data_IF_904742417091
#
_entry.id   IF_904742417091
#
_cell.length_a   1.000
_cell.length_b   1.000
_cell.length_c   1.000
_cell.angle_alpha   90.00
_cell.angle_beta   90.00
_cell.angle_gamma   90.00
#
_symmetry.space_group_name_H-M   'P 1'
#
loop_
_entity.id
_entity.type
_entity.pdbx_description
1 polymer ?
#
# COMPACT_ATOMS: atom_id res chain seq x y z
N UNK A 1 16.35 8.09 -11.89
CA UNK A 1 16.77 7.23 -13.24
C UNK A 1 18.38 6.95 -12.91
N UNK A 2 19.31 8.24 -12.90
CA UNK A 2 21.21 8.49 -13.10
C UNK A 2 21.85 7.48 -11.60
N UNK A 3 20.50 7.85 -10.65
CA UNK A 3 21.70 7.26 -9.26
C UNK A 3 21.00 5.85 -9.06
N UNK A 4 20.00 5.04 -10.27
CA UNK A 4 19.56 3.81 -10.16
C UNK A 4 20.94 3.33 -10.88
N UNK A 5 20.99 4.13 -11.99
CA UNK A 5 22.17 3.32 -13.13
C UNK A 5 23.48 2.96 -12.15
N UNK A 6 23.80 3.55 -11.42
CA UNK A 6 24.81 4.03 -10.71
C UNK A 6 24.81 2.55 -10.25
N UNK A 7 23.67 2.58 -9.09
CA UNK A 7 23.54 1.35 -7.98
C UNK A 7 23.28 0.21 -8.74
N UNK A 8 23.10 -0.26 -10.04
CA UNK A 8 23.31 -1.56 -10.72
C UNK A 8 24.83 -1.76 -11.20
N UNK A 9 25.19 -1.06 -11.31
CA UNK A 9 26.84 -1.10 -11.32
C UNK A 9 27.59 -1.43 -10.30
N UNK A 10 27.48 -1.41 -9.14
CA UNK A 10 27.85 -1.65 -8.00
C UNK A 10 27.70 -2.79 -7.60
N UNK A 11 26.53 -3.97 -7.70
CA UNK A 11 25.86 -5.02 -7.31
C UNK A 11 26.29 -6.07 -8.43
N UNK A 12 27.46 -6.48 -9.51
CA UNK A 12 27.75 -6.97 -10.02
C UNK A 12 26.81 -8.05 -10.67
N UNK A 13 25.94 -7.57 -11.69
CA UNK A 13 25.32 -8.39 -11.96
C UNK A 13 24.11 -9.21 -11.43
N UNK A 14 24.08 -9.03 -10.55
CA UNK A 14 23.25 -9.86 -9.17
C UNK A 14 21.58 -9.00 -9.97
N UNK A 15 20.29 -10.43 -10.15
CA UNK A 15 19.05 -9.21 -10.66
C UNK A 15 18.70 -8.47 -8.99
N UNK A 16 18.52 -7.56 -9.36
CA UNK A 16 17.84 -6.60 -7.86
C UNK A 16 15.98 -7.69 -6.86
N UNK A 17 16.75 -7.97 -6.45
CA UNK A 17 14.71 -8.52 -5.81
C UNK A 17 14.39 -7.53 -4.96
N UNK A 18 13.25 -7.65 -4.84
CA UNK A 18 12.49 -6.50 -4.12
C UNK A 18 11.21 -7.36 -3.54
N UNK A 19 10.49 -6.31 -2.24
CA UNK A 19 9.73 -7.00 -1.56
C UNK A 19 8.59 -5.78 -1.81
N UNK A 20 7.32 -6.27 -2.23
CA UNK A 20 6.58 -5.13 -2.38
C UNK A 20 5.38 -5.76 -1.12
N UNK A 21 4.99 -4.44 -0.11
CA UNK A 21 3.42 -4.23 0.64
C UNK A 21 2.79 -4.68 -0.26
N UNK A 22 1.61 -5.56 -0.34
CA UNK A 22 0.66 -5.63 -1.03
C UNK A 22 -0.70 -6.17 -0.37
N UNK A 23 -1.77 -4.99 -0.19
CA UNK A 23 -3.26 -5.17 0.99
C UNK A 23 -3.93 -5.50 -0.42
N UNK A 24 -3.81 -5.54 -2.11
CA UNK A 24 -5.13 -5.91 -2.53
C UNK A 24 -5.73 -4.54 -2.70
N UNK A 25 -5.69 -3.30 -2.23
CA UNK A 25 -6.42 -2.41 -3.03
C UNK A 25 -5.48 -1.42 -4.16
N UNK A 26 -6.30 -0.51 -4.50
CA UNK A 26 -5.51 -0.06 -5.89
C UNK A 26 -4.16 0.28 -5.77
N UNK A 27 -3.47 1.37 -4.64
CA UNK A 27 -2.33 1.70 -4.76
C UNK A 27 -1.57 0.57 -4.50
N UNK A 28 -1.37 -0.57 -3.62
CA UNK A 28 -0.53 -1.56 -3.83
C UNK A 28 -0.81 -2.50 -4.62
N UNK A 29 -1.61 -2.49 -5.17
CA UNK A 29 -1.82 -3.36 -6.83
C UNK A 29 -1.09 -2.51 -8.04
N UNK A 30 -1.04 -1.32 -8.09
CA UNK A 30 -0.23 -0.56 -8.61
C UNK A 30 1.42 -0.69 -8.63
N UNK A 31 1.58 -0.44 -6.96
CA UNK A 31 2.67 -0.50 -6.65
C UNK A 31 3.53 -1.74 -7.02
N UNK A 32 2.83 -3.11 -6.64
CA UNK A 32 3.08 -4.21 -7.16
C UNK A 32 3.20 -4.91 -9.01
N UNK A 33 2.49 -4.17 -9.68
CA UNK A 33 2.13 -3.82 -10.99
C UNK A 33 3.77 -3.26 -11.64
N UNK A 34 4.21 -2.48 -10.89
CA UNK A 34 5.39 -1.09 -11.55
C UNK A 34 6.47 -2.06 -11.12
N UNK A 35 6.55 -2.89 -9.82
CA UNK A 35 7.79 -3.65 -9.93
C UNK A 35 7.62 -4.83 -10.72
N UNK A 36 6.69 -5.30 -10.82
CA UNK A 36 6.84 -6.76 -12.05
C UNK A 36 7.44 -6.11 -13.35
N UNK A 37 6.90 -5.11 -13.78
CA UNK A 37 7.17 -3.95 -14.79
C UNK A 37 8.82 -3.66 -14.93
N UNK A 38 9.07 -3.81 -13.80
CA UNK A 38 10.58 -3.04 -13.79
C UNK A 38 11.48 -4.39 -13.33
N UNK A 39 10.99 -5.25 -12.15
CA UNK A 39 12.00 -6.12 -12.19
C UNK A 39 12.10 -7.56 -12.51
N UNK A 40 10.68 -7.85 -13.26
CA UNK A 40 10.34 -8.90 -13.56
C UNK A 40 10.03 -9.71 -12.54
N UNK A 41 8.68 -10.78 -12.74
CA UNK A 41 8.59 -11.20 -11.51
C UNK A 41 8.68 -12.14 -10.65
N UNK A 42 9.92 -13.04 -11.74
CA UNK A 42 10.64 -13.81 -10.81
C UNK A 42 11.74 -12.87 -9.60
N UNK A 43 11.97 -12.10 -9.72
CA UNK A 43 12.60 -10.80 -8.57
C UNK A 43 11.69 -10.04 -7.91
N UNK A 44 10.55 -10.15 -7.51
CA UNK A 44 9.35 -9.47 -6.77
C UNK A 44 8.66 -10.53 -5.87
N UNK A 45 8.66 -10.00 -4.45
CA UNK A 45 8.00 -11.21 -3.60
C UNK A 45 6.99 -9.65 -3.10
N UNK A 46 5.45 -10.50 -3.25
CA UNK A 46 4.71 -9.56 -2.49
C UNK A 46 4.60 -10.15 -0.99
N UNK A 47 4.24 -9.40 -0.16
CA UNK A 47 3.67 -9.04 1.36
C UNK A 47 2.84 -8.62 1.93
N UNK A 48 1.93 -9.57 2.17
CA UNK A 48 0.44 -9.06 2.68
C UNK A 48 0.51 -9.22 4.56
N UNK A 49 -0.38 -8.35 5.12
CA UNK A 49 -0.15 -8.23 6.53
C UNK A 49 -1.30 -8.59 7.20
N UNK A 50 -2.04 -9.16 7.65
CA UNK A 50 -3.31 -9.57 8.30
C UNK A 50 -3.14 -8.75 9.61
N UNK A 51 -3.69 -7.56 9.59
CA UNK A 51 -3.48 -6.45 11.20
C UNK A 51 -4.92 -6.82 11.65
N UNK A 52 -5.80 -7.57 12.24
CA UNK A 52 -7.15 -7.59 12.44
C UNK A 52 -7.94 -6.81 11.97
N UNK A 53 -8.46 -6.18 10.49
CA UNK A 53 -8.94 -5.81 9.92
C UNK A 53 -10.08 -6.68 9.64
N UNK A 54 -11.32 -6.00 9.62
CA UNK A 54 -13.10 -6.37 9.71
C UNK A 54 -13.51 -7.56 8.99
N UNK A 55 -12.24 -7.47 7.50
CA UNK A 55 -13.17 -8.71 6.57
C UNK A 55 -11.51 -9.00 6.28
N UNK A 56 -11.93 -10.06 5.02
CA UNK A 56 -10.97 -10.60 4.50
C UNK A 56 -11.05 -10.64 2.69
N UNK A 57 -11.80 -9.76 2.42
CA UNK A 57 -11.88 -9.17 1.26
C UNK A 57 -10.30 -8.42 0.57
N UNK A 58 -9.91 -7.80 1.26
CA UNK A 58 -8.67 -7.35 0.92
C UNK A 58 -7.04 -8.69 1.07
N UNK A 59 -7.49 -9.06 1.57
CA UNK A 59 -6.31 -10.20 1.80
C UNK A 59 -6.84 -11.07 0.62
N UNK A 60 -7.84 -11.42 0.10
CA UNK A 60 -8.32 -12.33 -0.90
C UNK A 60 -8.23 -11.94 -2.68
N UNK A 61 -8.15 -9.91 -2.66
CA UNK A 61 -7.87 -9.45 -3.59
C UNK A 61 -6.22 -9.76 -3.78
N UNK A 62 -5.33 -9.34 -2.84
CA UNK A 62 -4.02 -9.22 -2.74
C UNK A 62 -3.62 -10.85 -3.14
N UNK A 63 -4.45 -12.11 -2.94
CA UNK A 63 -3.99 -13.27 -3.29
C UNK A 63 -4.21 -13.03 -4.72
N UNK A 64 -5.12 -12.70 -5.21
CA UNK A 64 -6.13 -12.81 -6.59
C UNK A 64 -4.84 -11.96 -7.79
N UNK A 65 -4.54 -10.83 -7.15
CA UNK A 65 -3.62 -9.76 -7.76
C UNK A 65 -2.29 -10.82 -8.06
N UNK A 66 -1.87 -10.96 -6.77
CA UNK A 66 -0.27 -11.75 -6.65
C UNK A 66 -0.16 -12.90 -7.54
N UNK A 67 -1.12 -14.02 -7.47
CA UNK A 67 -1.44 -15.07 -8.39
C UNK A 67 -1.71 -14.56 -9.73
N UNK A 68 -2.55 -13.13 -10.30
CA UNK A 68 -2.35 -13.04 -11.84
C UNK A 68 -0.63 -12.26 -12.23
N UNK A 69 -0.19 -12.06 -11.50
CA UNK A 69 1.41 -11.11 -11.82
C UNK A 69 2.28 -12.67 -11.74
N UNK A 70 1.57 -13.78 -11.01
CA UNK A 70 2.53 -15.07 -10.82
C UNK A 70 3.50 -14.83 -9.72
N UNK A 71 3.71 -13.88 -8.79
CA UNK A 71 4.69 -13.62 -8.11
C UNK A 71 4.79 -14.57 -7.06
N UNK A 72 6.27 -14.68 -6.04
CA UNK A 72 5.94 -15.31 -4.46
C UNK A 72 4.80 -14.57 -3.69
N UNK A 73 4.00 -14.99 -3.23
CA UNK A 73 3.42 -14.07 -2.24
C UNK A 73 3.69 -15.20 -0.60
N UNK A 74 3.95 -14.05 0.26
CA UNK A 74 3.87 -14.38 1.61
C UNK A 74 2.72 -13.65 2.93
N UNK A 75 1.82 -14.29 3.29
CA UNK A 75 1.40 -13.42 4.60
C UNK A 75 1.79 -13.72 5.83
N UNK A 76 1.53 -12.39 6.55
CA UNK A 76 2.11 -12.38 7.86
C UNK A 76 0.98 -11.71 8.64
N UNK A 77 1.07 -12.71 9.99
CA UNK A 77 -0.11 -12.22 11.20
C UNK A 77 0.40 -11.24 11.77
N UNK A 78 0.11 -9.87 12.28
CA UNK A 78 0.19 -8.88 12.75
C UNK A 78 -0.83 -8.77 13.55
N UNK A 79 -1.90 -9.14 13.91
CA UNK A 79 -3.15 -8.91 14.76
C UNK A 79 -2.85 -8.41 15.96
N UNK A 80 -2.42 -9.19 16.41
CA UNK A 80 -2.35 -9.21 18.35
C UNK A 80 -1.54 -7.83 18.40
N UNK A 81 -0.76 -7.33 17.85
CA UNK A 81 -0.37 -5.84 18.07
C UNK A 81 -1.22 -5.03 18.22
N UNK A 82 -2.50 -4.95 17.35
CA UNK A 82 -3.28 -3.67 17.37
C UNK A 82 -4.40 -4.16 18.04
N UNK A 83 -4.77 -5.32 19.02
CA UNK A 83 -5.27 -5.71 20.16
C UNK A 83 -5.98 -4.16 21.02
N UNK A 84 -4.57 -3.39 20.84
CA UNK A 84 -4.85 -2.25 21.74
C UNK A 84 -5.21 -0.97 21.10
N UNK A 85 -5.46 -1.04 20.06
CA UNK A 85 -6.37 0.22 19.12
C UNK A 85 -7.86 -0.04 19.16
N UNK A 86 -8.23 0.91 18.87
CA UNK A 86 -9.91 1.28 19.16
C UNK A 86 -10.17 1.66 17.18
N UNK A 87 -9.23 1.67 16.47
CA UNK A 87 -9.54 2.18 15.21
C UNK A 87 -10.56 1.54 14.54
N UNK A 88 -11.32 2.48 14.02
CA UNK A 88 -12.85 1.43 13.24
C UNK A 88 -12.67 0.59 11.88
N UNK A 89 -11.73 0.16 11.62
CA UNK A 89 -10.94 -0.80 10.81
C UNK A 89 -10.83 -2.13 11.50
N UNK A 90 -10.75 -2.03 12.71
CA UNK A 90 -10.00 -3.50 13.70
C UNK A 90 -11.49 -4.42 13.60
N UNK A 91 -11.52 -5.66 13.86
CA UNK A 91 -12.63 -6.17 13.94
C UNK A 91 -13.29 -6.22 15.59
N UNK A 92 -12.21 -6.13 16.42
CA UNK A 92 -12.89 -6.02 17.67
C UNK A 92 -13.38 -4.25 18.01
N UNK A 93 -13.15 -3.32 17.40
CA UNK A 93 -13.60 -2.15 17.37
C UNK A 93 -14.97 -2.27 17.00
N UNK A 94 -15.87 -1.17 18.12
CA UNK A 94 -17.34 -1.01 18.34
C UNK A 94 -17.41 0.44 17.20
N UNK A 95 -16.17 1.42 17.01
CA UNK A 95 -16.06 2.39 15.73
C UNK A 95 -16.66 2.28 14.46
N UNK A 96 -17.70 3.27 14.14
CA UNK A 96 -18.21 3.31 12.96
C UNK A 96 -17.16 3.52 11.89
N UNK A 97 -17.74 3.25 10.12
CA UNK A 97 -17.37 3.61 9.31
C UNK A 97 -17.35 5.16 9.02
N UNK A 98 -16.71 5.67 8.59
CA UNK A 98 -17.19 7.17 8.46
C UNK A 98 -17.67 6.84 6.68
N UNK A 99 -18.87 7.27 6.56
CA UNK A 99 -19.21 7.41 5.27
C UNK A 99 -19.65 9.17 4.27
N UNK A 100 -18.56 9.49 4.48
CA UNK A 100 -17.88 11.05 3.35
C UNK A 100 -16.13 10.66 3.16
N UNK A 101 -15.82 12.05 2.79
CA UNK A 101 -14.73 11.79 1.98
C UNK A 101 -13.39 11.96 2.93
N UNK A 102 -13.04 11.69 2.78
CA UNK A 102 -11.30 12.18 3.26
C UNK A 102 -10.93 13.87 3.30
N UNK A 103 -11.21 14.18 2.45
CA UNK A 103 -11.10 15.54 2.18
C UNK A 103 -12.13 16.84 3.48
N UNK A 104 -13.38 16.32 3.59
CA UNK A 104 -14.37 15.75 4.57
C UNK A 104 -14.18 15.45 6.43
N UNK A 105 -13.35 14.50 6.02
CA UNK A 105 -13.13 13.99 7.62
C UNK A 105 -12.00 14.79 8.01
N UNK A 106 -10.53 14.92 7.41
CA UNK A 106 -9.88 16.05 7.21
C UNK A 106 -10.20 17.18 8.59
N UNK A 107 -11.30 17.67 7.56
CA UNK A 107 -11.58 19.46 8.31
C UNK A 107 -12.34 19.20 9.53
N UNK A 108 -12.64 18.02 10.25
CA UNK A 108 -12.88 17.76 11.20
C UNK A 108 -11.90 17.10 12.32
N UNK A 109 -11.15 16.57 12.17
CA UNK A 109 -10.17 16.17 12.45
C UNK A 109 -8.81 17.40 13.65
N UNK A 110 -9.49 18.33 13.74
CA UNK A 110 -8.49 20.17 13.44
C UNK A 110 -6.83 18.97 13.64
N UNK A 111 -6.79 18.95 12.55
CA UNK A 111 -5.22 17.93 11.88
C UNK A 111 -4.74 16.99 12.86
N UNK A 112 -5.81 16.31 13.77
CA UNK A 112 -5.15 15.00 14.08
C UNK A 112 -5.54 13.67 12.94
N UNK A 113 -4.99 12.47 12.56
CA UNK A 113 -5.43 11.76 12.04
C UNK A 113 -6.64 11.12 12.11
N UNK A 114 -7.53 10.58 11.34
CA UNK A 114 -8.45 10.43 10.61
C UNK A 114 -9.29 8.90 11.59
N UNK A 115 -10.15 8.47 11.79
CA UNK A 115 -10.78 7.60 12.44
C UNK A 115 -10.43 6.42 11.95
N UNK A 116 -9.99 6.20 10.96
CA UNK A 116 -9.60 4.80 10.27
C UNK A 116 -8.16 4.75 9.76
N UNK A 117 -7.46 5.85 11.04
CA UNK A 117 -5.50 5.99 10.92
C UNK A 117 -5.50 3.91 12.26
N UNK A 118 -4.81 3.56 11.50
CA UNK A 118 -4.30 2.33 12.40
C UNK A 118 -2.94 2.89 13.27
N UNK A 119 -3.03 2.75 14.47
CA UNK A 119 -1.74 3.49 14.43
C UNK A 119 -0.24 3.19 14.79
N UNK A 120 0.62 4.19 13.59
CA UNK A 120 1.70 3.31 13.26
C UNK A 120 1.95 2.12 12.18
N UNK A 121 0.42 2.08 11.81
CA UNK A 121 1.01 0.66 10.88
C UNK A 121 1.33 0.59 9.98
N UNK A 122 1.83 1.81 9.24
CA UNK A 122 3.01 1.79 8.35
C UNK A 122 4.25 1.14 8.47
N UNK A 123 4.63 1.93 9.43
CA UNK A 123 6.10 1.83 10.44
C UNK A 123 6.01 0.59 10.56
N UNK A 124 5.16 -0.19 11.23
CA UNK A 124 5.51 -1.43 12.23
C UNK A 124 5.36 -2.58 10.21
N UNK A 125 4.44 -2.23 9.50
CA UNK A 125 4.85 -3.00 8.38
C UNK A 125 5.45 -3.05 7.36
N UNK A 126 6.82 -1.88 7.31
CA UNK A 126 8.06 -2.06 6.89
C UNK A 126 9.14 -2.41 7.63
N UNK A 127 8.86 -2.20 9.10
CA UNK A 127 9.35 -2.89 9.35
C UNK A 127 9.85 -4.33 9.97
N UNK A 128 8.23 -5.07 9.81
CA UNK A 128 8.91 -6.46 9.58
C UNK A 128 8.94 -6.71 8.30
N UNK A 129 8.47 -6.29 7.31
CA UNK A 129 9.14 -6.36 5.39
C UNK A 129 10.75 -6.40 5.77
N UNK A 130 10.75 -5.34 6.08
CA UNK A 130 13.10 -5.37 6.23
C UNK A 130 13.34 -6.62 6.56
N UNK A 131 13.01 -7.42 7.65
CA UNK A 131 13.26 -8.34 8.12
C UNK A 131 13.12 -9.69 7.74
N UNK A 132 11.81 -9.80 6.55
CA UNK A 132 11.95 -10.73 5.79
C UNK A 132 12.12 -9.85 4.34
N UNK A 133 12.64 -9.07 4.01
CA UNK A 133 13.13 -8.89 2.66
C UNK A 133 14.98 -9.27 2.68
N UNK A 134 15.49 -8.73 3.54
CA UNK A 134 16.78 -9.21 3.97
C UNK A 134 17.08 -11.09 4.11
N UNK A 135 15.81 -11.53 4.33
CA UNK A 135 15.86 -13.29 4.84
C UNK A 135 15.96 -14.11 3.32
N UNK A 136 14.55 -13.10 2.49
CA UNK A 136 14.74 -13.00 1.15
C UNK A 136 15.63 -12.86 0.13
N UNK A 137 16.39 -12.08 0.41
CA UNK A 137 17.84 -11.46 -0.42
C UNK A 137 17.20 -10.47 -1.30
N UNK A 138 16.41 -9.55 -0.97
CA UNK A 138 15.63 -8.47 -1.86
C UNK A 138 16.51 -7.51 -1.04
N UNK A 139 16.73 -6.23 -2.30
CA UNK A 139 17.54 -5.19 -1.19
C UNK A 139 16.69 -4.32 -1.52
N UNK A 140 15.44 -3.79 -1.98
CA UNK A 140 14.45 -3.20 -1.56
C UNK A 140 12.54 -3.39 -1.33
N UNK A 141 12.60 -2.63 -0.44
CA UNK A 141 10.99 -2.62 -0.46
C UNK A 141 10.12 -1.23 -1.00
N UNK A 142 8.87 -1.42 -1.54
CA UNK A 142 8.44 -1.11 -1.81
C UNK A 142 6.79 -0.23 -1.26
N UNK A 143 6.25 0.28 -1.12
CA UNK A 143 4.87 0.60 -0.69
C UNK A 143 4.15 1.10 -1.64
N UNK A 144 2.63 1.59 -1.73
CA UNK A 144 1.63 1.95 -2.01
C UNK A 144 1.14 3.51 -1.60
N UNK A 145 2.28 4.25 -0.76
CA UNK A 145 1.61 5.28 -0.10
C UNK A 145 1.67 6.41 -1.28
N UNK A 146 0.69 7.40 -1.34
CA UNK A 146 0.58 8.36 -1.84
C UNK A 146 -0.05 10.12 -1.27
N UNK A 147 0.15 10.85 -1.71
CA UNK A 147 -0.19 12.32 -1.33
C UNK A 147 -1.43 12.49 -0.83
N UNK A 148 -2.37 12.02 -0.85
CA UNK A 148 -3.99 12.14 -0.61
C UNK A 148 -3.93 11.61 0.78
N UNK A 149 -3.20 10.51 1.01
CA UNK A 149 -3.18 9.86 2.24
C UNK A 149 -2.58 11.05 3.44
N UNK A 150 -1.60 11.53 3.11
CA UNK A 150 -0.86 12.55 3.94
C UNK A 150 -1.27 14.08 3.98
N UNK A 151 -2.09 13.91 3.50
CA UNK A 151 -2.98 15.42 3.23
C UNK A 151 -3.39 15.81 4.65
N UNK A 152 -3.44 16.41 5.23
CA UNK A 152 -3.99 17.26 6.68
C UNK A 152 -3.52 15.86 7.50
N UNK A 153 -2.95 15.66 7.38
CA UNK A 153 -2.25 14.80 8.59
C UNK A 153 -3.52 13.50 8.85
N UNK A 154 -3.98 13.25 7.53
CA UNK A 154 -4.57 12.27 7.84
C UNK A 154 -4.34 10.74 8.64
N UNK A 155 -3.05 10.20 7.24
CA UNK A 155 -2.24 8.84 8.09
C UNK A 155 -0.88 9.62 7.77
N UNK A 156 -0.29 9.99 9.03
CA UNK A 156 1.02 10.67 8.89
C UNK A 156 2.49 9.58 8.43
N UNK A 157 1.62 8.82 8.73
CA UNK A 157 2.81 7.59 7.93
C UNK A 157 2.75 6.88 6.75
N UNK A 158 2.32 7.96 5.88
CA UNK A 158 2.03 8.07 4.34
C UNK A 158 3.07 8.67 3.62
N UNK A 159 3.30 10.19 4.87
CA UNK A 159 4.23 11.26 4.23
C UNK A 159 5.86 10.78 3.56
N UNK A 160 5.75 11.88 2.55
CA UNK A 160 7.38 11.79 2.19
C UNK A 160 8.30 11.94 3.03
N UNK A 161 8.29 13.00 4.26
CA UNK A 161 9.20 13.03 5.42
C UNK A 161 8.74 11.39 6.24
N UNK A 162 7.99 10.88 6.44
CA UNK A 162 7.77 9.78 7.10
C UNK A 162 8.94 8.25 6.14
N UNK A 163 8.41 8.66 4.90
CA UNK A 163 9.29 7.50 4.06
C UNK A 163 11.00 7.53 4.24
N UNK A 164 11.52 8.99 4.02
CA UNK A 164 12.75 9.45 4.23
C UNK A 164 13.26 9.22 5.75
N UNK A 165 12.36 8.99 6.70
CA UNK A 165 13.09 8.93 8.21
C UNK A 165 13.10 6.77 7.88
N UNK A 166 12.28 6.36 7.67
CA UNK A 166 12.19 5.17 7.85
C UNK A 166 13.00 4.29 7.08
N UNK A 167 13.07 5.27 6.00
CA UNK A 167 14.57 4.89 4.63
C UNK A 167 15.61 4.68 5.40
N UNK A 168 16.05 5.49 6.16
CA UNK A 168 17.31 5.73 7.01
C UNK A 168 17.29 4.85 7.80
N UNK A 169 16.39 4.40 8.30
CA UNK A 169 16.53 3.82 9.95
C UNK A 169 17.06 2.23 9.29
N UNK A 170 16.31 1.83 8.23
CA UNK A 170 15.89 0.67 7.70
C UNK A 170 17.49 0.09 6.86
N UNK A 171 17.95 1.31 6.21
CA UNK A 171 19.54 1.40 5.41
C UNK A 171 20.45 1.43 6.40
N UNK A 172 20.54 1.77 7.78
CA UNK A 172 21.74 1.84 8.58
C UNK A 172 21.29 0.54 9.81
N UNK A 173 20.24 0.29 9.67
CA UNK A 173 19.88 -0.90 10.43
C UNK A 173 20.45 -2.48 9.94
N UNK A 174 19.94 -2.29 8.09
CA UNK A 174 20.26 -3.66 7.68
C UNK A 174 21.79 -3.56 7.25
N UNK A 175 22.85 -2.78 7.98
CA UNK A 175 24.05 -2.51 7.01
C UNK A 175 24.35 -1.98 6.08
N UNK A 176 23.36 -1.36 5.63
CA UNK A 176 22.81 -1.02 4.48
C UNK A 176 22.77 -1.44 2.84
N UNK A 177 22.42 -3.21 3.20
CA UNK A 177 21.56 -3.43 2.30
C UNK A 177 20.35 -3.14 1.58
N UNK A 178 19.40 -2.73 2.29
CA UNK A 178 18.40 -2.64 2.33
C UNK A 178 17.54 -1.24 2.09
N UNK A 179 16.77 -0.60 0.91
CA UNK A 179 16.30 0.51 0.95
C UNK A 179 14.51 0.45 0.62
N UNK A 180 13.94 1.64 1.14
CA UNK A 180 12.85 1.58 1.27
C UNK A 180 12.22 2.67 0.25
N UNK A 181 11.23 2.70 -1.16
CA UNK A 181 10.72 3.61 -1.43
C UNK A 181 9.46 3.43 -1.58
N UNK A 182 8.26 4.53 -1.25
CA UNK A 182 7.23 4.86 -2.29
C UNK A 182 6.93 5.40 -3.31
N UNK A 183 6.96 4.89 -4.61
CA UNK A 183 6.89 5.46 -6.11
C UNK A 183 5.69 6.43 -6.10
N UNK A 184 4.59 6.51 -5.04
CA UNK A 184 3.84 7.41 -5.67
C UNK A 184 3.62 8.31 -4.29
N UNK A 185 4.55 8.55 -3.51
CA UNK A 185 4.07 9.65 -2.19
C UNK A 185 3.93 11.04 -2.64
N UNK A 186 5.00 11.55 -3.64
CA UNK A 186 3.89 12.40 -4.00
C UNK A 186 3.33 12.74 -5.44
N UNK A 187 2.48 11.89 -5.30
CA UNK A 187 1.31 11.60 -6.39
C UNK A 187 0.07 11.47 -5.56
N UNK A 188 -1.16 12.39 -6.77
CA UNK A 188 -2.25 11.73 -6.03
C UNK A 188 -2.98 10.68 -6.63
N UNK A 189 -4.27 9.96 -5.87
CA UNK A 189 -4.50 8.92 -5.85
C UNK A 189 -5.01 8.80 -7.42
N UNK A 190 -5.48 10.12 -8.62
CA UNK A 190 -5.64 9.75 -9.89
C UNK A 190 -4.34 9.69 -10.56
N UNK A 191 -3.39 10.09 -10.20
CA UNK A 191 -1.82 9.80 -10.91
C UNK A 191 -1.43 8.50 -10.71
N UNK A 192 -1.75 7.43 -9.58
CA UNK A 192 -1.45 6.14 -9.24
C UNK A 192 -2.69 5.48 -10.03
N UNK A 193 -4.28 5.93 -10.33
CA UNK A 193 -4.57 5.05 -10.90
C UNK A 193 -4.11 5.07 -12.34
N UNK A 194 -3.79 6.35 -12.79
CA UNK A 194 -3.35 6.98 -14.28
C UNK A 194 -1.84 5.85 -14.42
N UNK A 195 -0.81 5.69 -13.74
CA UNK A 195 -0.20 4.42 -13.52
C UNK A 195 -0.25 3.51 -14.12
N UNK A 196 -1.78 2.94 -12.85
CA UNK A 196 -1.63 1.43 -13.56
C UNK A 196 -2.73 1.30 -14.79
N UNK A 197 -3.44 2.17 -14.91
CA UNK A 197 -4.33 1.67 -16.41
C UNK A 197 -2.70 1.77 -17.54
N UNK A 198 -2.18 2.53 -17.54
CA UNK A 198 -0.84 2.27 -18.34
C UNK A 198 0.05 1.17 -18.27
N UNK A 199 -0.35 0.64 -17.37
CA UNK A 199 0.74 -0.87 -17.26
C UNK A 199 -0.24 -2.07 -17.18
N UNK A 200 -1.38 -1.62 -17.01
CA UNK A 200 -2.48 -3.08 -17.26
C UNK A 200 -2.80 -3.27 -16.14
N UNK A 201 -2.60 -2.91 -14.97
CA UNK A 201 -2.99 -3.33 -13.79
C UNK A 201 -4.57 -3.91 -13.35
N UNK A 202 -4.40 -5.12 -13.02
CA UNK A 202 -5.46 -5.66 -13.42
C UNK A 202 -6.69 -5.59 -12.40
N UNK A 203 -7.37 -4.23 -12.07
CA UNK A 203 -8.21 -3.27 -11.20
C UNK A 203 -9.36 -4.14 -10.67
N UNK A 204 -10.30 -5.13 -11.44
CA UNK A 204 -11.16 -5.67 -11.14
C UNK A 204 -10.76 -7.42 -10.28
N UNK A 205 -9.62 -6.91 -9.68
CA UNK A 205 -9.17 -8.18 -8.81
C UNK A 205 -9.01 -7.40 -7.60
N UNK A 206 -9.30 -6.19 -7.46
CA UNK A 206 -8.57 -5.29 -6.30
C UNK A 206 -9.95 -4.96 -5.47
N UNK A 207 -9.64 -4.27 -4.03
CA UNK A 207 -11.00 -4.29 -3.02
C UNK A 207 -10.17 -3.19 -2.07
N UNK A 208 -11.06 -2.05 -2.38
CA UNK A 208 -10.29 -0.79 -1.26
C UNK A 208 -12.01 -0.62 -0.24
N UNK A 209 -13.04 -1.61 -0.21
CA UNK A 209 -14.50 -0.80 0.64
C UNK A 209 -13.87 -1.40 2.04
N UNK A 210 -14.13 -0.44 2.59
CA UNK A 210 -13.77 -1.03 4.33
C UNK A 210 -15.36 -1.89 5.07
N UNK A 211 -16.24 -1.32 4.09
CA UNK A 211 -17.40 -2.52 4.81
C UNK A 211 -17.44 -3.55 4.28
N UNK A 212 -16.49 -4.38 3.17
CA UNK A 212 -16.73 -5.98 3.44
C UNK A 212 -17.72 -6.14 3.13
N UNK A 213 -19.14 -5.87 2.90
CA UNK A 213 -20.38 -6.28 1.66
C UNK A 213 -19.85 -7.07 0.06
N UNK A 214 -20.42 -7.61 -0.38
CA UNK A 214 -20.31 -8.61 -1.44
C UNK A 214 -19.67 -7.27 -2.75
N UNK A 215 -20.86 -6.54 -2.52
CA UNK A 215 -20.41 -4.99 -3.49
C UNK A 215 -19.66 -3.84 -2.48
N UNK A 216 -18.94 -3.38 -3.25
CA UNK A 216 -18.47 -2.19 -2.82
C UNK A 216 -19.83 -0.75 -2.23
N UNK A 217 -19.60 -0.38 -1.33
CA UNK A 217 -20.63 0.37 -0.28
C UNK A 217 -20.74 1.94 -1.03
N UNK A 218 -19.63 2.09 -1.76
CA UNK A 218 -20.20 3.34 -2.73
C UNK A 218 -19.98 4.61 -1.68
N UNK A 219 -19.93 4.50 -0.35
CA UNK A 219 -19.70 5.66 0.81
C UNK A 219 -18.81 5.54 1.45
N UNK A 220 -18.11 4.99 1.45
CA UNK A 220 -16.81 4.80 2.57
C UNK A 220 -15.76 5.71 1.78
N UNK A 221 -14.84 6.54 2.92
CA UNK A 221 -13.97 7.49 2.48
C UNK A 221 -13.05 6.56 1.38
N UNK A 222 -12.39 5.40 1.04
CA UNK A 222 -12.25 4.59 -0.29
C UNK A 222 -13.26 4.41 -1.26
N UNK A 223 -14.27 4.26 -1.18
CA UNK A 223 -15.20 3.78 -2.31
C UNK A 223 -15.28 5.08 -2.86
N UNK A 224 -15.47 6.51 -2.66
CA UNK A 224 -15.49 7.95 -2.94
C UNK A 224 -14.37 7.98 -3.57
N UNK A 225 -12.99 8.28 -2.62
CA UNK A 225 -11.95 8.60 -3.67
C UNK A 225 -11.20 7.31 -4.91
N UNK A 226 -11.66 6.36 -4.26
CA UNK A 226 -11.86 5.13 -5.46
C UNK A 226 -12.23 5.64 -6.60
N UNK A 227 -13.95 5.74 -6.98
CA UNK A 227 -14.38 6.16 -7.94
C UNK A 227 -14.06 7.22 -8.46
N UNK A 228 -13.36 8.38 -7.53
CA UNK A 228 -13.30 10.04 -8.31
C UNK A 228 -12.03 9.65 -8.75
N UNK A 229 -10.86 9.21 -8.81
CA UNK A 229 -9.82 8.68 -9.52
C UNK A 229 -9.84 7.55 -10.61
N UNK A 230 -10.76 7.19 -10.90
CA UNK A 230 -11.36 6.52 -11.98
C UNK A 230 -12.16 7.56 -13.38
N UNK A 231 -12.85 8.22 -12.37
CA UNK A 231 -13.57 9.47 -13.47
C UNK A 231 -12.65 10.35 -13.49
N UNK A 232 -11.69 10.81 -12.89
CA UNK A 232 -10.72 11.59 -13.47
C UNK A 232 -9.70 11.24 -14.40
N UNK A 233 -9.83 10.26 -14.74
CA UNK A 233 -8.75 9.27 -15.70
C UNK A 233 -10.14 8.71 -17.02
N UNK A 234 -11.08 9.04 -16.97
CA UNK A 234 -11.89 9.61 -18.13
C UNK A 234 -12.53 7.92 -18.18
N UNK A 235 -12.74 6.85 -17.24
CA UNK A 235 -12.98 6.11 -17.11
C UNK A 235 -13.78 5.38 -15.91
N UNK A 236 -14.63 3.88 -16.04
CA UNK A 236 -15.20 3.89 -14.83
C UNK A 236 -14.45 2.77 -14.11
N UNK A 237 -14.70 2.76 -12.88
CA UNK A 237 -14.00 1.57 -12.02
C UNK A 237 -14.49 0.57 -12.30
N UNK A 238 -13.76 -0.59 -12.72
CA UNK A 238 -14.08 -1.81 -13.24
C UNK A 238 -14.89 -2.47 -11.96
N UNK A 239 -14.63 -2.42 -11.01
CA UNK A 239 -15.41 -3.02 -9.92
C UNK A 239 -17.31 -2.80 -9.75
N UNK A 240 -17.42 -1.76 -10.92
CA UNK A 240 -19.09 -1.16 -10.72
C UNK A 240 -19.63 -1.89 -12.09
N UNK A 241 -18.67 -2.31 -12.60
CA UNK A 241 -19.02 -2.84 -14.29
C UNK A 241 -19.88 -4.25 -14.66
#
# INVERSE_FOLDING_TARGET
LKQIQLYKXELGGNEMKVLVLSSGGIDSSTCLGLAVKEYGKENVVALSIFYGQKHDKELKASDAVANYYGVEHIKLNLSSIFDYSDCSLLSHSNQEIAHESYAEQIKKTDGKPVATYVPFRNGLFISSAASIALSKGCSKILYGAHSDDAAGNAYPDCSQVFNDAMNKAIYEGSGRQLVVEAPFVNMNKAGVVKTGLEIGVPYELTWSCYEGNDKPCGKCGTCIDRQAAFEANGTVDPLLK
#
